data_IF_283530117062
#
_entry.id   IF_283530117062
#
_cell.length_a   1.000
_cell.length_b   1.000
_cell.length_c   1.000
_cell.angle_alpha   90.00
_cell.angle_beta   90.00
_cell.angle_gamma   90.00
#
_symmetry.space_group_name_H-M   'P 1'
#
loop_
_entity.id
_entity.type
_entity.pdbx_description
1 polymer ?
#
# COMPACT_ATOMS: atom_id res chain seq x y z
N UNK A 1 -1.73 4.65 -22.82
CA UNK A 1 -1.12 5.79 -21.86
C UNK A 1 0.12 5.15 -21.94
N UNK A 2 0.57 4.26 -20.93
CA UNK A 2 2.08 3.16 -20.55
C UNK A 2 3.05 3.55 -21.57
N UNK A 3 2.61 2.63 -22.90
CA UNK A 3 3.38 2.51 -24.36
C UNK A 3 3.28 3.97 -25.01
N UNK A 4 2.68 4.79 -24.72
CA UNK A 4 2.97 6.23 -25.10
C UNK A 4 4.04 7.15 -24.60
N UNK A 5 4.08 6.83 -23.27
CA UNK A 5 5.01 7.12 -22.57
C UNK A 5 6.54 6.60 -22.65
N UNK A 6 6.48 5.09 -22.69
CA UNK A 6 7.47 4.46 -23.32
C UNK A 6 8.28 4.70 -24.48
N UNK A 7 7.55 4.93 -25.58
CA UNK A 7 8.00 5.57 -26.63
C UNK A 7 8.67 6.78 -26.70
N UNK A 8 8.34 7.94 -25.85
CA UNK A 8 8.61 9.29 -25.29
C UNK A 8 9.87 8.88 -24.60
N UNK A 9 10.25 8.03 -24.13
CA UNK A 9 11.92 7.52 -23.14
C UNK A 9 11.68 7.47 -21.57
N UNK A 10 10.33 8.23 -21.16
CA UNK A 10 9.84 8.38 -20.03
C UNK A 10 9.38 7.37 -19.12
N UNK A 11 8.77 7.59 -17.90
CA UNK A 11 8.09 6.85 -16.90
C UNK A 11 7.15 7.70 -16.47
N UNK A 12 5.63 7.13 -15.83
CA UNK A 12 4.77 7.30 -14.84
C UNK A 12 4.63 6.82 -13.44
N UNK A 13 4.27 7.02 -12.76
CA UNK A 13 3.86 6.89 -11.48
C UNK A 13 2.55 5.49 -11.33
N UNK A 14 2.09 5.08 -10.59
CA UNK A 14 1.03 4.24 -10.27
C UNK A 14 0.20 4.10 -8.84
N UNK A 15 -0.71 3.67 -9.05
CA UNK A 15 -1.56 3.53 -7.54
C UNK A 15 -1.80 1.92 -7.88
N UNK A 16 -1.42 1.32 -6.75
CA UNK A 16 -2.14 -0.04 -6.69
C UNK A 16 -3.01 -0.63 -5.40
N UNK A 17 -4.20 -0.80 -5.47
CA UNK A 17 -4.98 -1.17 -4.69
C UNK A 17 -5.20 -2.82 -4.02
N UNK A 18 -4.60 -2.82 -3.02
CA UNK A 18 -4.64 -4.73 -2.63
C UNK A 18 -5.40 -4.65 -1.66
N UNK A 19 -6.26 -5.88 -1.41
CA UNK A 19 -7.28 -6.51 -1.25
C UNK A 19 -7.14 -7.95 -0.85
N UNK A 20 -7.40 -7.61 1.03
CA UNK A 20 -7.25 -9.61 1.73
C UNK A 20 -8.34 -9.64 2.05
N UNK A 21 -9.28 -10.79 1.53
CA UNK A 21 -10.46 -11.61 1.98
C UNK A 21 -10.26 -12.63 2.77
N UNK A 22 -11.61 -12.81 3.40
CA UNK A 22 -11.78 -14.40 4.00
C UNK A 22 -10.52 -13.90 5.30
N UNK A 23 -10.23 -12.49 6.19
CA UNK A 23 -9.93 -12.35 7.21
C UNK A 23 -10.17 -12.01 8.52
N UNK A 24 -9.75 -13.24 9.17
CA UNK A 24 -10.56 -12.88 10.70
C UNK A 24 -10.32 -12.23 11.12
N UNK A 25 -11.86 -11.83 12.07
CA UNK A 25 -11.76 -10.47 12.75
C UNK A 25 -10.77 -10.88 14.31
N UNK A 26 -9.75 -9.90 14.73
CA UNK A 26 -9.34 -9.81 15.91
C UNK A 26 -7.09 -10.21 15.94
N UNK A 27 -7.37 -9.91 14.51
CA UNK A 27 -5.77 -9.96 14.15
C UNK A 27 -5.08 -8.29 14.52
N UNK A 28 -3.98 -8.46 15.11
CA UNK A 28 -3.69 -6.96 15.48
C UNK A 28 -3.76 -6.45 16.98
N UNK A 29 -2.94 -6.08 17.70
CA UNK A 29 -2.42 -5.72 18.79
C UNK A 29 -2.45 -4.35 19.22
N UNK A 30 -3.22 -4.25 20.95
CA UNK A 30 -3.25 -2.87 20.97
C UNK A 30 -2.08 -2.29 21.49
N UNK A 31 -1.95 -0.75 21.34
CA UNK A 31 -0.82 0.05 21.38
C UNK A 31 0.22 -0.29 19.98
N UNK A 32 0.50 -0.75 20.04
CA UNK A 32 2.13 -0.91 19.41
C UNK A 32 2.08 -1.34 18.10
N UNK A 33 1.78 -2.76 17.99
CA UNK A 33 1.36 -3.70 17.08
C UNK A 33 0.19 -3.50 16.16
N UNK A 34 -0.45 -2.60 15.87
CA UNK A 34 -1.61 -2.24 15.03
C UNK A 34 -1.48 -2.80 13.98
N UNK A 35 -2.33 -3.61 13.26
CA UNK A 35 -2.60 -4.41 11.89
C UNK A 35 -2.42 -2.71 11.09
N UNK A 36 -3.01 -2.14 10.97
CA UNK A 36 -3.02 -1.07 10.32
C UNK A 36 -1.42 0.05 9.80
N UNK A 37 -1.12 -0.03 11.14
CA UNK A 37 0.71 0.34 11.29
C UNK A 37 1.43 -0.59 10.80
N UNK A 38 1.16 -1.45 11.28
CA UNK A 38 2.07 -2.71 10.37
C UNK A 38 2.11 -3.07 8.55
N UNK A 39 1.23 -3.29 8.43
CA UNK A 39 0.62 -3.27 7.17
C UNK A 39 0.89 -2.04 6.20
N UNK A 40 1.14 -0.52 6.93
CA UNK A 40 1.13 0.85 6.31
C UNK A 40 3.22 0.75 6.16
N UNK A 41 3.48 0.40 7.09
CA UNK A 41 4.90 0.60 7.57
C UNK A 41 5.57 -0.56 6.54
N UNK A 42 5.10 -2.07 6.36
CA UNK A 42 5.32 -3.09 4.99
C UNK A 42 5.79 -2.59 4.24
N UNK A 43 4.19 -2.32 3.36
CA UNK A 43 3.63 -1.75 2.08
C UNK A 43 4.70 -0.20 1.92
N UNK A 44 4.59 0.90 3.04
CA UNK A 44 5.85 1.60 2.41
C UNK A 44 7.24 1.38 2.65
N UNK A 45 8.01 0.17 3.17
CA UNK A 45 9.12 -0.34 2.58
C UNK A 45 8.95 -0.89 1.22
N UNK A 46 8.50 -1.38 0.30
CA UNK A 46 9.01 -1.68 -0.95
C UNK A 46 9.01 -0.58 -1.62
N UNK A 47 10.53 -0.78 -2.65
CA UNK A 47 10.54 0.39 -3.27
C UNK A 47 9.96 1.50 -4.65
N UNK A 48 10.12 2.41 -4.17
CA UNK A 48 9.63 3.54 -5.23
C UNK A 48 7.79 3.83 -4.35
N UNK A 49 7.63 2.68 -3.46
CA UNK A 49 6.16 3.28 -2.67
C UNK A 49 6.59 4.93 -2.37
N UNK A 50 5.72 5.89 -1.96
CA UNK A 50 5.77 7.07 -1.32
C UNK A 50 4.51 7.44 -0.94
N UNK A 51 3.29 6.82 -0.27
CA UNK A 51 2.09 6.92 0.14
C UNK A 51 1.37 5.78 0.45
N UNK A 52 0.95 5.03 1.35
CA UNK A 52 0.03 3.87 1.74
C UNK A 52 -1.00 4.75 2.11
N UNK A 53 -2.61 4.04 2.42
CA UNK A 53 -3.69 4.41 2.72
C UNK A 53 -4.29 3.20 2.89
N UNK A 54 -4.87 3.46 4.07
CA UNK A 54 -6.18 1.96 4.58
C UNK A 54 -7.28 2.61 3.99
N UNK A 55 -8.48 1.89 3.98
CA UNK A 55 -9.49 1.95 3.85
C UNK A 55 -9.69 3.28 2.68
N UNK A 56 -10.46 4.26 3.48
CA UNK A 56 -10.99 5.66 2.50
C UNK A 56 -9.29 6.16 2.27
N UNK A 57 -8.53 6.27 3.00
CA UNK A 57 -7.30 7.30 2.91
C UNK A 57 -7.72 7.99 3.23
N UNK A 58 -6.99 9.38 2.25
CA UNK A 58 -6.74 10.61 2.61
C UNK A 58 -8.25 10.97 2.53
N UNK A 59 -9.15 10.57 1.83
CA UNK A 59 -10.41 11.01 1.68
C UNK A 59 -11.38 11.28 2.46
N UNK A 60 -10.77 10.11 3.80
CA UNK A 60 -11.47 10.69 4.97
C UNK A 60 -11.73 12.43 6.02
N UNK A 61 -10.60 12.87 5.19
CA UNK A 61 -10.96 14.46 5.56
C UNK A 61 -11.80 15.50 5.53
N UNK A 62 -12.51 14.62 4.03
CA UNK A 62 -13.76 15.54 3.74
C UNK A 62 -14.85 14.74 4.34
N UNK A 63 -15.41 13.92 4.87
CA UNK A 63 -16.22 13.60 5.44
C UNK A 63 -16.15 13.12 7.08
N UNK A 64 -17.62 13.66 7.49
CA UNK A 64 -18.25 13.42 8.80
C UNK A 64 -18.10 12.37 9.68
N UNK A 65 -18.19 12.29 10.68
CA UNK A 65 -17.94 11.14 11.84
C UNK A 65 -19.14 9.95 11.64
N UNK A 66 -20.27 10.73 11.17
CA UNK A 66 -21.73 9.86 10.50
C UNK A 66 -21.52 9.60 9.41
N UNK A 67 -20.99 9.78 8.56
CA UNK A 67 -20.83 9.13 7.50
C UNK A 67 -19.69 8.31 7.36
N UNK A 68 -18.67 8.28 8.07
CA UNK A 68 -17.24 7.64 7.93
C UNK A 68 -17.41 6.48 8.87
N UNK A 69 -18.26 6.17 9.53
CA UNK A 69 -18.83 5.17 10.45
C UNK A 69 -19.24 3.51 9.88
N UNK A 70 -18.94 2.74 10.26
CA UNK A 70 -18.81 1.71 9.64
C UNK A 70 -19.63 0.89 10.42
N UNK A 71 -21.07 1.22 10.00
CA UNK A 71 -22.39 0.63 10.84
C UNK A 71 -22.46 -1.28 10.64
N UNK A 72 -22.89 -1.75 11.60
CA UNK A 72 -23.09 -2.65 11.67
C UNK A 72 -24.94 -3.39 11.81
N UNK A 73 -24.64 -4.10 10.98
CA UNK A 73 -26.82 -4.57 10.99
C UNK A 73 -26.44 -6.24 11.26
N UNK A 74 -27.82 -6.71 11.27
CA UNK A 74 -27.89 -8.71 11.53
C UNK A 74 -27.24 -9.28 10.07
N UNK A 75 -27.13 -8.39 9.31
CA UNK A 75 -26.65 -9.06 7.45
C UNK A 75 -25.26 -8.17 7.33
N UNK A 76 -24.61 -7.97 8.22
CA UNK A 76 -23.15 -7.41 8.54
C UNK A 76 -22.69 -5.73 8.34
N UNK A 77 -21.36 -5.71 8.09
CA UNK A 77 -21.58 -4.16 7.70
C UNK A 77 -21.65 -3.46 6.84
N UNK A 78 -22.05 -1.93 6.80
CA UNK A 78 -23.08 -1.36 5.43
C UNK A 78 -22.08 -0.88 4.77
N UNK A 79 -20.95 -0.61 5.42
CA UNK A 79 -19.46 0.12 4.54
C UNK A 79 -18.32 -0.51 4.95
N UNK A 80 -17.00 -0.08 4.58
CA UNK A 80 -15.91 -0.35 4.77
C UNK A 80 -14.83 0.72 4.59
N UNK A 81 -15.38 1.75 5.51
CA UNK A 81 -14.28 2.88 5.01
C UNK A 81 -12.98 3.24 6.22
N UNK A 82 -12.91 2.49 7.17
CA UNK A 82 -12.13 2.01 7.82
C UNK A 82 -11.01 1.21 7.24
N UNK A 83 -11.70 0.70 5.66
CA UNK A 83 -10.42 -0.64 5.24
C UNK A 83 -10.51 -1.77 5.96
N UNK A 84 -11.41 -2.56 6.63
CA UNK A 84 -11.17 -3.37 7.63
C UNK A 84 -10.70 -3.57 8.67
N UNK A 85 -9.67 -2.43 9.49
CA UNK A 85 -9.43 -2.50 10.50
C UNK A 85 -9.94 -1.30 11.27
N UNK A 86 -10.13 -1.43 12.60
CA UNK A 86 -10.68 -0.42 13.93
C UNK A 86 -10.01 -0.42 15.07
N UNK A 87 -9.57 0.41 15.24
CA UNK A 87 -8.56 0.62 16.88
C UNK A 87 -7.22 -0.32 16.62
N UNK A 88 -6.91 -0.59 15.08
CA UNK A 88 -5.77 -1.41 14.51
C UNK A 88 -6.09 -2.74 15.14
N UNK A 89 -7.33 -3.41 15.20
CA UNK A 89 -7.73 -5.20 14.72
C UNK A 89 -8.54 -5.07 13.76
N UNK A 90 -8.37 -6.23 12.98
CA UNK A 90 -9.21 -6.73 11.90
C UNK A 90 -10.66 -6.87 12.68
N UNK A 91 -11.56 -6.37 11.58
CA UNK A 91 -12.89 -6.11 11.89
C UNK A 91 -13.94 -7.70 11.65
N UNK A 92 -13.22 -8.57 10.76
CA UNK A 92 -13.67 -9.34 9.55
C UNK A 92 -14.09 -8.93 8.18
N UNK A 93 -14.00 -7.93 8.09
CA UNK A 93 -14.42 -7.42 6.45
C UNK A 93 -13.26 -7.44 6.03
N UNK A 94 -13.12 -7.40 4.75
CA UNK A 94 -12.27 -7.16 3.43
C UNK A 94 -11.12 -6.25 4.22
N UNK A 95 -9.76 -6.25 4.11
CA UNK A 95 -8.68 -5.20 4.33
C UNK A 95 -8.56 -4.68 2.75
N UNK A 96 -8.15 -3.69 2.91
CA UNK A 96 -7.83 -2.47 1.92
C UNK A 96 -7.19 -1.31 2.02
N UNK A 97 -5.67 -1.81 1.29
CA UNK A 97 -4.58 -1.02 1.58
C UNK A 97 -4.17 -0.84 0.07
N UNK A 98 -4.06 0.60 -0.27
CA UNK A 98 -3.79 1.31 -1.35
C UNK A 98 -2.55 2.14 -1.55
N UNK A 99 -1.26 1.68 -2.55
CA UNK A 99 0.06 2.39 -2.09
C UNK A 99 0.31 3.16 -3.97
N UNK A 100 0.65 4.20 -3.61
CA UNK A 100 1.29 5.15 -4.78
C UNK A 100 2.93 5.33 -4.75
N UNK A 101 2.93 4.99 -5.72
CA UNK A 101 4.36 4.84 -6.33
C UNK A 101 5.14 5.16 -7.31
N UNK A 102 6.30 6.51 -6.83
CA UNK A 102 6.71 7.26 -7.85
C UNK A 102 6.93 6.76 -9.08
N UNK A 103 6.75 7.31 -10.53
CA UNK A 103 7.52 7.64 -11.58
C UNK A 103 9.56 6.59 -11.49
N UNK A 104 9.99 5.44 -12.21
CA UNK A 104 11.55 5.29 -11.81
C UNK A 104 11.80 7.06 -12.65
N UNK A 105 13.64 7.09 -11.81
CA UNK A 105 14.08 8.28 -12.32
C UNK A 105 15.03 7.85 -13.42
N UNK A 106 15.19 6.51 -13.64
CA UNK A 106 16.12 5.59 -14.83
C UNK A 106 15.59 5.93 -16.12
N UNK A 107 15.45 7.09 -16.46
CA UNK A 107 14.80 7.15 -18.02
C UNK A 107 15.96 8.02 -19.16
N UNK A 108 15.00 7.78 -20.35
CA UNK A 108 16.62 8.00 -21.52
C UNK A 108 15.96 9.68 -21.51
N UNK A 109 15.32 10.07 -21.17
CA UNK A 109 15.34 11.95 -20.92
C UNK A 109 16.12 12.69 -20.81
N UNK A 110 17.09 13.28 -20.98
CA UNK A 110 18.52 13.84 -20.17
C UNK A 110 17.95 14.81 -19.05
N UNK A 111 18.51 14.38 -17.70
CA UNK A 111 18.17 15.09 -16.79
C UNK A 111 19.31 16.61 -16.09
N UNK A 112 19.35 17.19 -15.52
CA UNK A 112 20.42 17.85 -14.99
C UNK A 112 21.16 17.58 -13.53
N UNK A 113 22.47 17.31 -13.34
CA UNK A 113 23.07 16.78 -12.40
C UNK A 113 24.35 17.70 -12.10
N UNK A 114 25.25 17.39 -10.86
CA UNK A 114 26.79 17.97 -10.52
C UNK A 114 27.51 16.87 -10.83
N UNK A 115 28.67 17.41 -11.43
CA UNK A 115 29.66 16.51 -11.37
C UNK A 115 30.61 16.55 -9.81
N UNK A 116 31.68 15.70 -9.65
CA UNK A 116 32.26 15.91 -7.94
C UNK A 116 33.00 17.42 -7.98
N UNK A 117 33.16 17.63 -9.03
CA UNK A 117 33.92 19.24 -8.76
C UNK A 117 32.68 20.32 -8.43
N UNK A 118 31.24 19.75 -8.69
CA UNK A 118 30.00 20.74 -8.69
C UNK A 118 29.77 21.36 -9.85
N UNK A 119 30.22 21.42 -11.18
CA UNK A 119 29.75 22.06 -12.29
C UNK A 119 28.33 21.11 -12.73
N UNK A 120 27.76 21.82 -13.35
CA UNK A 120 26.12 21.34 -14.42
C UNK A 120 26.98 20.39 -14.99
N UNK A 121 26.11 19.27 -15.35
CA UNK A 121 26.09 18.12 -16.02
C UNK A 121 24.93 17.91 -16.27
N UNK A 122 24.26 17.17 -17.90
CA UNK A 122 23.72 16.61 -18.14
C UNK A 122 23.63 15.01 -18.19
N UNK A 123 22.98 14.18 -17.32
CA UNK A 123 23.31 12.39 -17.13
C UNK A 123 21.76 12.21 -18.10
N UNK A 124 22.61 11.36 -18.78
CA UNK A 124 21.40 10.39 -19.83
C UNK A 124 21.45 9.17 -18.73
N UNK A 125 20.40 8.24 -18.74
CA UNK A 125 20.61 7.01 -18.13
C UNK A 125 20.30 6.36 -19.38
N UNK A 126 21.13 5.14 -19.48
CA UNK A 126 21.11 4.29 -20.30
C UNK A 126 20.86 2.30 -20.09
N UNK A 127 19.87 1.99 -21.36
CA UNK A 127 19.41 0.48 -20.73
C UNK A 127 18.02 0.28 -20.48
N UNK A 128 17.92 -0.72 -20.11
CA UNK A 128 16.15 -0.95 -20.11
C UNK A 128 15.31 -0.66 -18.60
N UNK A 129 14.29 0.40 -19.16
CA UNK A 129 13.42 0.80 -17.93
C UNK A 129 12.02 0.84 -17.85
N UNK A 130 11.53 0.30 -16.63
CA UNK A 130 10.15 0.22 -16.91
C UNK A 130 9.57 1.21 -16.98
N UNK A 131 8.58 1.48 -17.92
CA UNK A 131 7.67 2.76 -17.96
C UNK A 131 6.51 2.67 -16.88
N UNK A 132 6.46 2.01 -15.98
CA UNK A 132 5.02 1.91 -14.72
C UNK A 132 5.92 0.83 -13.97
N UNK A 133 6.45 1.13 -12.73
CA UNK A 133 6.49 0.07 -11.96
C UNK A 133 5.76 -0.57 -11.34
N UNK A 134 4.59 -0.03 -11.33
CA UNK A 134 3.21 -0.28 -10.90
C UNK A 134 2.91 -1.58 -11.19
N UNK A 135 2.85 -2.50 -12.81
CA UNK A 135 2.90 -3.47 -12.74
C UNK A 135 3.65 -4.53 -12.17
N UNK A 136 4.81 -4.02 -11.83
CA UNK A 136 5.77 -4.89 -10.95
C UNK A 136 5.72 -5.04 -9.59
N UNK A 137 4.86 -4.07 -8.88
CA UNK A 137 4.58 -3.73 -7.42
C UNK A 137 3.28 -4.77 -6.95
N UNK A 138 2.72 -4.76 -7.89
CA UNK A 138 1.54 -5.63 -7.79
C UNK A 138 1.23 -6.84 -6.90
N UNK A 139 2.40 -7.60 -7.54
CA UNK A 139 2.63 -9.23 -6.90
C UNK A 139 3.39 -8.85 -5.46
N UNK A 140 4.51 -7.54 -5.64
CA UNK A 140 4.77 -7.59 -4.54
C UNK A 140 4.01 -6.63 -3.46
N UNK A 141 3.64 -6.33 -3.61
CA UNK A 141 2.25 -5.67 -2.55
C UNK A 141 1.29 -6.97 -1.89
N UNK A 142 0.84 -8.06 -2.47
CA UNK A 142 0.27 -8.86 -2.68
C UNK A 142 0.78 -10.03 -1.45
N UNK A 143 2.31 -10.05 -1.55
CA UNK A 143 3.07 -11.29 -0.86
C UNK A 143 3.58 -10.44 0.01
N UNK A 144 3.32 -8.88 0.48
CA UNK A 144 3.76 -8.16 1.14
C UNK A 144 2.70 -8.03 2.55
N UNK A 145 1.64 -8.00 2.23
CA UNK A 145 0.13 -8.29 2.73
C UNK A 145 0.13 -8.96 2.92
N UNK A 146 0.16 -10.39 2.42
CA UNK A 146 0.34 -12.02 3.04
C UNK A 146 1.21 -11.97 3.84
N UNK A 147 2.44 -11.83 4.03
CA UNK A 147 3.26 -12.20 5.04
C UNK A 147 3.07 -11.22 6.19
N UNK A 148 2.23 -9.91 6.28
CA UNK A 148 2.04 -9.03 7.41
C UNK A 148 0.57 -9.95 7.98
N UNK A 149 -0.17 -10.45 7.04
CA UNK A 149 -1.12 -10.96 7.84
C UNK A 149 -1.08 -12.63 8.75
N UNK A 150 0.36 -13.16 7.72
CA UNK A 150 0.34 -14.21 8.52
C UNK A 150 1.28 -14.10 9.88
N UNK A 151 1.93 -13.36 9.77
CA UNK A 151 2.83 -12.76 11.41
C UNK A 151 1.98 -12.61 12.14
N UNK A 152 0.63 -11.85 12.06
CA UNK A 152 -0.37 -11.25 12.94
C UNK A 152 -1.74 -12.58 13.16
N UNK A 153 -1.65 -13.76 12.38
CA UNK A 153 -2.23 -14.82 12.77
C UNK A 153 -1.66 -16.17 13.19
N UNK A 154 -0.66 -15.73 13.19
CA UNK A 154 0.63 -16.56 14.03
C UNK A 154 0.74 -16.57 15.93
N UNK A 155 0.81 -14.97 15.92
CA UNK A 155 0.23 -13.97 17.01
C UNK A 155 -0.53 -14.36 17.29
N UNK A 156 -1.82 -14.53 16.79
CA UNK A 156 -3.63 -14.20 17.17
C UNK A 156 -3.24 -16.08 17.84
N UNK A 157 -2.64 -16.89 16.83
CA UNK A 157 -3.12 -17.89 17.34
C UNK A 157 -2.19 -18.50 18.49
N UNK A 158 -0.99 -18.22 18.86
CA UNK A 158 -0.28 -18.07 19.85
C UNK A 158 -0.62 -17.75 21.07
N UNK A 159 -1.55 -16.66 20.99
CA UNK A 159 -2.03 -16.09 22.40
C UNK A 159 -3.85 -16.86 22.63
N UNK A 160 -4.56 -17.27 21.57
CA UNK A 160 -6.20 -17.73 21.43
C UNK A 160 -5.86 -19.73 21.63
N UNK A 161 -5.03 -20.23 21.18
CA UNK A 161 -4.97 -21.53 21.17
C UNK A 161 -5.25 -21.78 19.15
N UNK A 162 -5.44 -23.41 19.00
CA UNK A 162 -6.31 -23.57 18.29
C UNK A 162 -7.75 -23.90 18.36
N UNK A 163 -8.62 -22.97 18.60
CA UNK A 163 -10.02 -22.92 18.18
C UNK A 163 -10.18 -24.10 17.13
N UNK A 164 -10.77 -25.00 17.33
CA UNK A 164 -11.92 -26.21 16.27
C UNK A 164 -12.60 -25.15 15.70
#
# INVERSE_FOLDING_TARGET
>A
MIDSIRKQGDSIGAQVSVVAEGVPAGLGEPVFDKLDADLAGALMGINAVKAVEIGDGVSVVEQKGSEHRDEMTKAGFLSNHSGGVLGGISSGQNLLATISLKPTSSITVPGQSLDQEGNEVSVVTKGRHDPCVGIRATPIAEAMMAIVLMDHYLRFRGQTGFSK
#
